data_IF_950142071691
#
_entry.id   IF_950142071691
#
_cell.length_a   1.000
_cell.length_b   1.000
_cell.length_c   1.000
_cell.angle_alpha   90.00
_cell.angle_beta   90.00
_cell.angle_gamma   90.00
#
_symmetry.space_group_name_H-M   'P 1'
#
loop_
_entity.id
_entity.type
_entity.pdbx_description
1 polymer ?
2 water ?
#
# COMPACT_ATOMS: atom_id res chain seq x y z
N UNK A 1 16.86 -6.09 13.07
CA UNK A 1 15.44 -5.97 13.53
C UNK A 1 14.55 -6.45 12.36
N UNK A 2 13.93 -7.62 12.52
CA UNK A 2 13.12 -8.22 11.47
C UNK A 2 11.61 -8.25 11.73
N UNK A 3 11.13 -7.48 12.71
CA UNK A 3 9.69 -7.46 13.00
C UNK A 3 8.96 -6.65 11.94
N UNK A 4 7.73 -7.06 11.63
CA UNK A 4 6.95 -6.33 10.65
C UNK A 4 5.47 -6.38 10.97
N UNK A 5 4.77 -5.38 10.47
CA UNK A 5 3.32 -5.30 10.59
C UNK A 5 2.91 -5.38 9.11
N UNK A 6 1.91 -6.18 8.77
CA UNK A 6 1.51 -6.30 7.37
C UNK A 6 0.02 -6.27 7.08
N UNK A 7 -0.33 -5.87 5.86
CA UNK A 7 -1.71 -5.84 5.36
C UNK A 7 -1.60 -6.47 3.98
N UNK A 8 -2.21 -7.64 3.82
CA UNK A 8 -2.14 -8.39 2.58
C UNK A 8 -3.40 -8.47 1.73
N UNK A 9 -3.21 -8.39 0.42
CA UNK A 9 -4.31 -8.49 -0.51
C UNK A 9 -5.46 -7.50 -0.40
N UNK A 10 -5.15 -6.25 -0.03
CA UNK A 10 -6.18 -5.22 0.06
C UNK A 10 -6.62 -4.94 -1.37
N UNK A 11 -7.92 -5.01 -1.64
CA UNK A 11 -8.42 -4.78 -2.97
C UNK A 11 -9.29 -3.54 -3.05
N UNK A 12 -9.04 -2.72 -4.05
CA UNK A 12 -9.80 -1.50 -4.23
C UNK A 12 -10.14 -1.35 -5.71
N UNK A 13 -11.34 -0.86 -6.00
CA UNK A 13 -11.72 -0.64 -7.38
C UNK A 13 -11.36 0.82 -7.59
N UNK A 14 -10.48 1.05 -8.56
CA UNK A 14 -10.03 2.40 -8.85
C UNK A 14 -10.01 2.69 -10.33
N UNK A 15 -9.60 3.91 -10.68
CA UNK A 15 -9.56 4.36 -12.08
C UNK A 15 -8.20 4.79 -12.62
N UNK A 16 -7.14 4.39 -11.92
CA UNK A 16 -5.78 4.72 -12.31
C UNK A 16 -5.35 3.98 -13.57
N UNK A 17 -4.41 4.58 -14.29
CA UNK A 17 -3.91 4.00 -15.52
C UNK A 17 -3.58 5.09 -16.51
N UNK A 18 -2.56 4.86 -17.33
CA UNK A 18 -2.14 5.84 -18.33
C UNK A 18 -3.10 5.88 -19.55
N UNK A 19 -4.00 4.90 -19.64
CA UNK A 19 -4.93 4.81 -20.75
C UNK A 19 -6.33 5.39 -20.45
N UNK A 20 -6.80 6.29 -21.32
CA UNK A 20 -8.11 6.94 -21.18
C UNK A 20 -9.18 5.93 -20.81
N UNK A 21 -9.25 4.85 -21.58
CA UNK A 21 -10.25 3.81 -21.36
C UNK A 21 -10.17 3.17 -19.96
N UNK A 22 -8.96 3.10 -19.39
CA UNK A 22 -8.77 2.55 -18.05
C UNK A 22 -9.44 3.50 -17.05
N UNK A 23 -9.14 4.79 -17.18
CA UNK A 23 -9.69 5.83 -16.31
C UNK A 23 -11.21 5.84 -16.32
N UNK A 24 -11.78 5.46 -17.46
CA UNK A 24 -13.23 5.40 -17.69
C UNK A 24 -13.90 4.16 -17.06
N UNK A 25 -13.33 2.98 -17.34
CA UNK A 25 -13.83 1.70 -16.86
C UNK A 25 -13.38 1.32 -15.43
N UNK A 26 -12.10 1.55 -15.12
CA UNK A 26 -11.58 1.18 -13.82
C UNK A 26 -11.20 -0.29 -13.81
N UNK A 27 -10.74 -0.78 -12.67
CA UNK A 27 -10.32 -2.17 -12.49
C UNK A 27 -9.96 -2.31 -11.01
N UNK A 28 -9.74 -3.55 -10.57
CA UNK A 28 -9.37 -3.84 -9.20
C UNK A 28 -7.84 -3.73 -9.07
N UNK A 29 -7.39 -3.08 -8.00
CA UNK A 29 -5.97 -2.91 -7.69
C UNK A 29 -5.77 -3.70 -6.40
N UNK A 30 -4.72 -4.52 -6.35
CA UNK A 30 -4.41 -5.33 -5.18
C UNK A 30 -3.19 -4.68 -4.55
N UNK A 31 -3.22 -4.48 -3.23
CA UNK A 31 -2.12 -3.81 -2.51
C UNK A 31 -1.63 -4.59 -1.28
N UNK A 32 -0.31 -4.70 -1.14
CA UNK A 32 0.32 -5.35 0.01
C UNK A 32 1.20 -4.29 0.63
N UNK A 33 1.06 -4.08 1.93
CA UNK A 33 1.88 -3.11 2.64
C UNK A 33 2.59 -3.84 3.79
N UNK A 34 3.91 -3.70 3.85
CA UNK A 34 4.69 -4.31 4.93
C UNK A 34 5.48 -3.20 5.61
N UNK A 35 5.30 -3.10 6.91
CA UNK A 35 5.92 -2.07 7.70
C UNK A 35 6.97 -2.61 8.66
N UNK A 36 8.18 -2.05 8.60
CA UNK A 36 9.24 -2.44 9.51
C UNK A 36 9.04 -1.65 10.82
N UNK A 37 8.57 -2.33 11.86
CA UNK A 37 8.28 -1.72 13.16
C UNK A 37 8.82 -2.60 14.29
N UNK A 38 9.50 -2.02 15.27
CA UNK A 38 10.01 -2.80 16.41
C UNK A 38 8.80 -3.09 17.32
N UNK A 39 8.40 -4.36 17.40
CA UNK A 39 7.22 -4.80 18.16
C UNK A 39 7.46 -5.39 19.57
N UNK A 40 8.68 -5.26 20.09
CA UNK A 40 9.00 -5.80 21.41
C UNK A 40 8.37 -5.03 22.57
N UNK A 41 8.20 -3.72 22.45
CA UNK A 41 7.58 -2.96 23.53
C UNK A 41 6.13 -3.44 23.64
N UNK A 42 5.39 -3.42 22.52
CA UNK A 42 4.00 -3.88 22.47
C UNK A 42 3.90 -5.36 22.89
N UNK A 43 4.89 -6.15 22.51
CA UNK A 43 4.90 -7.55 22.88
C UNK A 43 4.95 -7.71 24.39
N UNK A 44 5.62 -6.78 25.04
CA UNK A 44 5.77 -6.76 26.49
C UNK A 44 4.52 -6.20 27.17
N UNK A 45 4.13 -5.00 26.73
CA UNK A 45 3.01 -4.29 27.32
C UNK A 45 1.60 -4.72 26.97
N UNK A 46 1.40 -5.16 25.73
CA UNK A 46 0.07 -5.54 25.27
C UNK A 46 -0.83 -4.29 25.19
N UNK A 47 -0.21 -3.11 25.18
CA UNK A 47 -0.95 -1.86 25.12
C UNK A 47 -0.95 -1.41 23.66
N UNK A 48 -2.15 -1.27 23.10
CA UNK A 48 -2.30 -0.88 21.70
C UNK A 48 -1.57 0.40 21.32
N UNK A 49 -1.24 1.23 22.31
CA UNK A 49 -0.57 2.49 22.04
C UNK A 49 0.93 2.37 21.72
N UNK A 50 1.49 1.17 21.89
CA UNK A 50 2.90 0.93 21.63
C UNK A 50 3.18 0.35 20.24
N UNK A 51 2.15 0.26 19.41
CA UNK A 51 2.35 -0.26 18.07
C UNK A 51 1.58 0.59 17.07
N UNK A 52 1.66 0.21 15.80
CA UNK A 52 0.97 0.92 14.74
C UNK A 52 -0.30 0.10 14.46
N UNK A 53 -1.47 0.72 14.57
CA UNK A 53 -2.74 0.05 14.34
C UNK A 53 -3.05 -0.19 12.84
N UNK A 54 -3.19 -1.46 12.45
CA UNK A 54 -3.46 -1.88 11.05
C UNK A 54 -4.66 -1.17 10.46
N UNK A 55 -5.71 -1.05 11.26
CA UNK A 55 -6.92 -0.38 10.83
C UNK A 55 -6.66 1.02 10.30
N UNK A 56 -5.81 1.79 10.98
CA UNK A 56 -5.51 3.15 10.53
C UNK A 56 -4.71 3.13 9.24
N UNK A 57 -3.81 2.17 9.12
CA UNK A 57 -3.01 2.04 7.91
C UNK A 57 -3.90 1.73 6.69
N UNK A 58 -4.84 0.79 6.86
CA UNK A 58 -5.78 0.41 5.80
C UNK A 58 -6.56 1.64 5.34
N UNK A 59 -7.01 2.46 6.30
CA UNK A 59 -7.73 3.67 5.96
C UNK A 59 -6.90 4.60 5.08
N UNK A 60 -5.60 4.70 5.37
CA UNK A 60 -4.71 5.55 4.58
C UNK A 60 -4.58 5.03 3.17
N UNK A 61 -4.29 3.73 3.06
CA UNK A 61 -4.13 3.08 1.77
C UNK A 61 -5.40 3.30 0.95
N UNK A 62 -6.56 3.03 1.56
CA UNK A 62 -7.87 3.19 0.92
C UNK A 62 -8.14 4.59 0.39
N UNK A 63 -7.83 5.62 1.18
CA UNK A 63 -8.05 7.02 0.78
C UNK A 63 -7.28 7.39 -0.49
N UNK A 64 -6.08 6.80 -0.63
CA UNK A 64 -5.21 7.01 -1.79
C UNK A 64 -5.65 6.16 -2.99
N UNK A 65 -5.95 4.89 -2.73
CA UNK A 65 -6.36 3.94 -3.79
C UNK A 65 -7.73 4.24 -4.40
N UNK A 66 -8.65 4.72 -3.58
CA UNK A 66 -10.00 5.05 -4.02
C UNK A 66 -10.20 6.55 -4.27
N UNK A 67 -9.11 7.32 -4.26
CA UNK A 67 -9.18 8.74 -4.51
C UNK A 67 -8.91 9.04 -5.98
N UNK A 68 -8.50 10.26 -6.25
CA UNK A 68 -8.16 10.73 -7.60
C UNK A 68 -7.32 9.75 -8.43
N UNK A 69 -7.74 9.53 -9.67
CA UNK A 69 -7.02 8.65 -10.57
C UNK A 69 -5.71 9.29 -11.03
N UNK A 70 -4.66 8.48 -11.04
CA UNK A 70 -3.34 8.93 -11.46
C UNK A 70 -2.92 7.96 -12.57
N UNK A 71 -1.81 8.26 -13.22
CA UNK A 71 -1.37 7.41 -14.30
C UNK A 71 -0.67 6.14 -13.85
N UNK A 72 0.26 6.29 -12.92
CA UNK A 72 1.11 5.20 -12.48
C UNK A 72 0.92 4.57 -11.12
N UNK A 73 1.23 3.28 -11.08
CA UNK A 73 1.20 2.50 -9.87
C UNK A 73 2.35 3.01 -9.01
N UNK A 74 3.43 3.44 -9.67
CA UNK A 74 4.64 3.97 -9.02
C UNK A 74 4.31 5.20 -8.18
N UNK A 75 3.43 6.06 -8.70
CA UNK A 75 2.99 7.29 -8.03
C UNK A 75 2.04 6.99 -6.87
N UNK A 76 1.15 6.03 -7.06
CA UNK A 76 0.22 5.63 -6.01
C UNK A 76 1.00 5.07 -4.81
N UNK A 77 1.94 4.16 -5.07
CA UNK A 77 2.76 3.54 -4.02
C UNK A 77 3.65 4.53 -3.29
N UNK A 78 4.16 5.52 -4.04
CA UNK A 78 5.01 6.60 -3.53
C UNK A 78 4.20 7.44 -2.54
N UNK A 79 2.95 7.71 -2.91
CA UNK A 79 2.03 8.46 -2.07
C UNK A 79 1.68 7.70 -0.79
N UNK A 80 1.45 6.39 -0.91
CA UNK A 80 1.13 5.52 0.25
C UNK A 80 2.33 5.41 1.23
N UNK A 81 3.51 5.10 0.69
CA UNK A 81 4.70 4.96 1.52
C UNK A 81 4.94 6.28 2.25
N UNK A 82 4.84 7.36 1.50
CA UNK A 82 5.06 8.68 2.05
C UNK A 82 4.01 9.03 3.10
N UNK A 83 2.77 8.58 2.90
CA UNK A 83 1.69 8.84 3.87
C UNK A 83 1.93 8.08 5.19
N UNK A 84 2.32 6.82 5.08
CA UNK A 84 2.56 5.98 6.25
C UNK A 84 3.80 6.43 7.01
N UNK A 85 4.87 6.73 6.29
CA UNK A 85 6.12 7.17 6.90
C UNK A 85 5.96 8.51 7.64
N UNK A 86 5.18 9.42 7.06
CA UNK A 86 4.94 10.73 7.64
C UNK A 86 4.15 10.70 8.95
N UNK A 87 3.11 9.87 9.00
CA UNK A 87 2.27 9.79 10.17
C UNK A 87 2.69 8.86 11.31
N UNK A 88 3.58 7.91 11.04
CA UNK A 88 4.02 6.98 12.07
C UNK A 88 5.54 6.95 12.21
N UNK A 89 6.07 7.59 13.25
CA UNK A 89 7.53 7.62 13.48
C UNK A 89 8.11 6.22 13.81
N UNK A 90 7.29 5.35 14.38
CA UNK A 90 7.74 4.00 14.72
C UNK A 90 7.99 3.15 13.49
N UNK A 91 7.46 3.56 12.34
CA UNK A 91 7.67 2.80 11.11
C UNK A 91 9.05 3.21 10.61
N UNK A 92 9.98 2.27 10.63
CA UNK A 92 11.35 2.50 10.18
C UNK A 92 11.47 2.49 8.67
N UNK A 93 10.56 1.76 8.02
CA UNK A 93 10.54 1.60 6.56
C UNK A 93 9.20 1.00 6.06
N UNK A 94 8.74 1.48 4.89
CA UNK A 94 7.48 1.03 4.31
C UNK A 94 7.65 0.39 2.92
N UNK A 95 7.12 -0.82 2.77
CA UNK A 95 7.16 -1.53 1.52
C UNK A 95 5.74 -1.55 0.99
N UNK A 96 5.58 -1.11 -0.25
CA UNK A 96 4.27 -1.06 -0.89
C UNK A 96 4.34 -1.80 -2.23
N UNK A 97 3.48 -2.81 -2.36
CA UNK A 97 3.37 -3.62 -3.58
C UNK A 97 1.95 -3.40 -4.14
N UNK A 98 1.86 -3.02 -5.41
CA UNK A 98 0.57 -2.81 -6.06
C UNK A 98 0.52 -3.68 -7.33
N UNK A 99 -0.54 -4.47 -7.46
CA UNK A 99 -0.71 -5.38 -8.59
C UNK A 99 -2.01 -5.14 -9.35
N UNK A 100 -1.88 -5.06 -10.67
CA UNK A 100 -3.03 -4.93 -11.55
C UNK A 100 -3.17 -6.38 -12.05
N UNK A 101 -4.18 -7.08 -11.57
CA UNK A 101 -4.38 -8.46 -11.99
C UNK A 101 -5.02 -8.53 -13.37
N UNK A 102 -5.70 -7.45 -13.76
CA UNK A 102 -6.38 -7.38 -15.05
C UNK A 102 -6.17 -6.09 -15.83
N UNK A 103 -4.92 -5.81 -16.18
CA UNK A 103 -4.59 -4.61 -16.95
C UNK A 103 -5.02 -4.82 -18.43
N UNK A 104 -4.93 -3.76 -19.25
CA UNK A 104 -5.28 -3.83 -20.68
C UNK A 104 -4.18 -4.55 -21.48
N UNK A 105 -3.75 -5.73 -21.03
CA UNK A 105 -2.70 -6.48 -21.74
C UNK A 105 -3.28 -7.78 -22.32
N UNK A 106 -3.40 -7.87 -23.65
CA UNK A 106 -3.94 -9.06 -24.32
C UNK A 106 -3.12 -10.30 -24.02
N UNK A 107 -3.52 -11.06 -23.02
CA UNK A 107 -2.77 -12.25 -22.67
C UNK A 107 -3.28 -12.98 -21.45
N UNK A 108 -2.52 -14.01 -21.04
CA UNK A 108 -2.85 -14.84 -19.90
C UNK A 108 -1.74 -14.76 -18.90
N UNK A 109 -2.07 -14.20 -17.74
CA UNK A 109 -1.10 -14.00 -16.67
C UNK A 109 -1.84 -13.85 -15.36
N UNK A 110 -1.09 -13.86 -14.26
CA UNK A 110 -1.67 -13.69 -12.95
C UNK A 110 -1.77 -12.21 -12.50
N UNK A 111 -0.83 -11.37 -12.93
CA UNK A 111 -0.84 -9.97 -12.56
C UNK A 111 0.45 -9.28 -12.96
N UNK A 112 0.41 -7.96 -12.95
CA UNK A 112 1.59 -7.16 -13.28
C UNK A 112 1.57 -6.06 -12.24
N UNK A 113 2.73 -5.48 -11.95
CA UNK A 113 2.76 -4.42 -10.97
C UNK A 113 4.15 -3.97 -10.58
N UNK A 114 4.22 -3.26 -9.45
CA UNK A 114 5.48 -2.73 -8.93
C UNK A 114 5.56 -2.88 -7.43
N UNK A 115 6.76 -2.77 -6.91
CA UNK A 115 6.96 -2.84 -5.49
C UNK A 115 8.06 -1.84 -5.16
N UNK A 116 7.82 -1.03 -4.14
CA UNK A 116 8.81 -0.06 -3.70
C UNK A 116 9.09 -0.21 -2.21
N UNK A 117 10.25 0.26 -1.78
CA UNK A 117 10.63 0.19 -0.38
C UNK A 117 11.19 1.58 -0.05
N UNK A 118 10.57 2.25 0.92
CA UNK A 118 10.96 3.59 1.33
C UNK A 118 11.25 3.69 2.83
N UNK A 119 12.49 4.04 3.18
CA UNK A 119 12.83 4.19 4.59
C UNK A 119 12.25 5.50 5.12
N UNK A 120 11.84 5.48 6.39
CA UNK A 120 11.24 6.63 7.03
C UNK A 120 12.34 7.54 7.56
N UNK A 121 12.39 8.74 7.01
CA UNK A 121 13.39 9.72 7.38
C UNK A 121 13.07 10.50 8.65
#
# INVERSE_FOLDING_TARGET
MQDTIFLKGMRFYGYHGALSAENEIGQIFKVDVTLKVDLSEAGRTDNVIDTVHYGEVFEEVKSIMEGKAVNLLEHLAERIANRINSQYNRVMETKVRITKENPPIPGHYDGVGIEIVRENK
#
